data_IF_161506356334
#
_entry.id   IF_161506356334
#
_cell.length_a   1.000
_cell.length_b   1.000
_cell.length_c   1.000
_cell.angle_alpha   90.00
_cell.angle_beta   90.00
_cell.angle_gamma   90.00
#
_symmetry.space_group_name_H-M   'P 1'
#
loop_
_entity.id
_entity.type
_entity.pdbx_description
1 polymer ?
#
# COMPACT_ATOMS: atom_id res chain seq x y z
N UNK A 1 -24.70 -27.93 45.60
CA UNK A 1 -24.90 -28.01 43.59
C UNK A 1 -23.65 -27.07 43.68
N UNK A 2 -22.53 -27.52 43.53
CA UNK A 2 -21.68 -27.30 42.95
C UNK A 2 -19.84 -27.95 42.99
N UNK A 3 -20.25 -29.24 42.25
CA UNK A 3 -19.01 -29.92 41.61
C UNK A 3 -19.02 -30.03 40.26
N UNK A 4 -19.59 -29.45 39.34
CA UNK A 4 -19.71 -29.60 37.64
C UNK A 4 -19.01 -28.60 37.01
N UNK A 5 -18.08 -27.55 37.97
CA UNK A 5 -17.63 -26.21 36.76
C UNK A 5 -15.95 -26.90 37.32
N UNK A 6 -15.84 -27.61 38.70
CA UNK A 6 -14.80 -28.02 38.73
C UNK A 6 -13.87 -28.92 37.74
N UNK A 7 -14.97 -30.21 37.61
CA UNK A 7 -14.87 -31.35 36.79
C UNK A 7 -14.60 -31.23 35.15
N UNK A 8 -15.34 -29.59 34.70
CA UNK A 8 -14.75 -29.23 33.65
C UNK A 8 -14.14 -28.50 33.03
N UNK A 9 -12.87 -27.83 34.35
CA UNK A 9 -12.07 -27.06 34.17
C UNK A 9 -10.55 -27.94 34.47
N UNK A 10 -11.02 -29.06 34.99
CA UNK A 10 -9.91 -30.46 35.30
C UNK A 10 -9.95 -31.09 33.42
N UNK A 11 -10.97 -30.84 33.18
CA UNK A 11 -11.02 -31.63 31.50
C UNK A 11 -10.72 -30.63 30.50
N UNK A 12 -10.85 -29.40 30.63
CA UNK A 12 -10.34 -28.79 29.74
C UNK A 12 -8.91 -28.80 29.83
N UNK A 13 -8.11 -28.38 31.12
CA UNK A 13 -7.02 -28.39 31.14
C UNK A 13 -5.89 -29.51 30.92
N UNK A 14 -6.81 -30.97 31.13
CA UNK A 14 -5.98 -31.82 30.62
C UNK A 14 -6.02 -31.94 28.78
N UNK A 15 -7.04 -31.53 28.27
CA UNK A 15 -6.61 -31.52 26.76
C UNK A 15 -6.03 -30.62 26.34
N UNK A 16 -5.31 -29.21 27.27
CA UNK A 16 -4.98 -28.19 26.76
C UNK A 16 -3.44 -28.63 26.86
N UNK A 17 -3.17 -29.68 28.01
CA UNK A 17 -1.95 -30.31 28.31
C UNK A 17 -1.58 -31.36 27.52
N UNK A 18 -2.34 -32.05 26.35
CA UNK A 18 -2.19 -32.57 25.61
C UNK A 18 -2.07 -32.50 24.10
N UNK A 19 -2.69 -31.20 23.61
CA UNK A 19 -2.46 -30.40 22.78
C UNK A 19 -1.01 -30.08 22.68
N UNK A 20 -0.76 -29.29 23.43
CA UNK A 20 0.56 -29.06 23.90
C UNK A 20 1.99 -29.42 23.60
N UNK A 21 1.77 -30.56 23.00
CA UNK A 21 2.70 -31.63 22.69
C UNK A 21 3.34 -31.55 21.11
N UNK A 22 2.50 -30.77 20.39
CA UNK A 22 2.93 -30.63 18.71
C UNK A 22 3.22 -29.13 18.36
N UNK A 23 4.52 -28.91 18.58
CA UNK A 23 4.88 -27.45 18.38
C UNK A 23 5.40 -27.62 16.97
N UNK A 24 5.22 -28.15 15.94
CA UNK A 24 5.88 -28.25 14.95
C UNK A 24 4.95 -26.87 13.93
N UNK A 25 3.93 -26.20 13.99
CA UNK A 25 3.32 -25.60 13.44
C UNK A 25 3.04 -23.96 14.20
N UNK A 26 3.68 -23.94 15.21
CA UNK A 26 3.91 -22.95 16.24
C UNK A 26 4.77 -22.05 15.83
N UNK A 27 6.31 -22.10 15.27
CA UNK A 27 7.01 -21.55 14.13
C UNK A 27 6.23 -20.62 13.21
N UNK A 28 5.18 -21.07 12.30
CA UNK A 28 4.82 -20.82 11.22
C UNK A 28 3.33 -19.93 12.00
N UNK A 29 2.91 -19.81 12.85
CA UNK A 29 1.45 -18.94 13.18
C UNK A 29 2.39 -18.11 13.91
N UNK A 30 3.53 -17.76 14.53
CA UNK A 30 4.14 -16.76 14.78
C UNK A 30 4.62 -15.91 13.71
N UNK A 31 4.97 -16.80 12.63
CA UNK A 31 5.49 -15.56 11.67
C UNK A 31 4.54 -15.27 10.67
N UNK A 32 3.36 -16.40 10.27
CA UNK A 32 2.54 -15.38 10.14
C UNK A 32 1.93 -14.41 10.31
N UNK A 33 1.48 -14.36 12.20
CA UNK A 33 1.20 -12.94 12.77
C UNK A 33 1.83 -12.04 12.57
N UNK A 34 3.81 -11.85 12.61
CA UNK A 34 4.49 -10.81 12.36
C UNK A 34 4.55 -10.28 11.17
N UNK A 35 4.04 -11.04 9.96
CA UNK A 35 3.78 -10.47 8.39
C UNK A 35 2.60 -9.86 8.21
N UNK A 36 1.40 -10.44 8.79
CA UNK A 36 0.06 -9.67 8.80
C UNK A 36 0.29 -7.91 9.79
N UNK A 37 1.17 -8.12 10.54
CA UNK A 37 1.34 -6.92 11.69
C UNK A 37 2.01 -5.90 10.90
N UNK A 38 3.39 -6.09 9.96
CA UNK A 38 3.87 -5.52 9.30
C UNK A 38 3.24 -4.87 7.68
N UNK A 39 2.49 -5.75 6.87
CA UNK A 39 1.36 -5.50 5.99
C UNK A 39 0.40 -4.45 6.06
N UNK A 40 -0.32 -4.82 7.53
CA UNK A 40 -1.18 -3.82 8.18
C UNK A 40 -0.81 -2.75 8.35
N UNK A 41 0.61 -2.33 8.89
CA UNK A 41 1.32 -1.11 9.00
C UNK A 41 1.45 -0.42 7.67
N UNK A 42 2.08 -1.27 6.88
CA UNK A 42 2.71 -0.79 5.22
C UNK A 42 1.44 -0.06 4.54
N UNK A 43 0.06 -0.71 4.57
CA UNK A 43 -1.23 -0.52 3.99
C UNK A 43 -1.56 0.88 4.90
N UNK A 44 -1.81 0.87 6.29
CA UNK A 44 -2.58 2.41 6.52
C UNK A 44 -1.47 3.07 6.37
N UNK A 45 0.25 3.19 6.18
CA UNK A 45 1.19 4.13 6.02
C UNK A 45 0.87 4.43 4.61
N UNK A 46 0.51 3.77 3.87
CA UNK A 46 0.02 4.13 2.34
C UNK A 46 -1.14 5.02 2.18
N UNK A 47 -1.63 4.52 2.76
CA UNK A 47 -3.30 5.07 2.80
C UNK A 47 -3.11 6.71 3.28
N UNK A 48 -2.13 6.74 4.75
CA UNK A 48 -1.89 8.12 5.45
C UNK A 48 -1.33 8.52 4.52
N UNK A 49 -0.32 8.18 3.97
CA UNK A 49 0.77 9.39 2.74
C UNK A 49 0.03 9.85 1.98
N UNK A 50 -1.26 9.03 1.13
CA UNK A 50 -2.51 9.81 0.14
C UNK A 50 -3.01 10.62 0.91
N UNK A 51 -3.00 11.07 1.99
CA UNK A 51 -4.05 11.52 2.68
C UNK A 51 -2.98 13.02 2.96
N UNK A 52 -2.01 12.95 3.72
CA UNK A 52 -1.12 13.40 4.13
C UNK A 52 -0.03 14.30 3.19
N UNK A 53 0.07 13.54 2.06
CA UNK A 53 1.60 13.91 0.98
C UNK A 53 2.45 13.34 2.45
N UNK A 54 3.64 12.74 1.62
CA UNK A 54 4.90 12.88 1.85
C UNK A 54 5.47 14.19 1.51
N UNK A 55 5.11 14.90 2.25
CA UNK A 55 6.64 16.35 2.27
C UNK A 55 8.02 15.93 2.69
N UNK A 56 8.29 15.40 1.92
CA UNK A 56 9.60 15.75 1.48
C UNK A 56 10.04 16.96 0.90
N UNK A 57 10.43 17.97 1.73
CA UNK A 57 10.59 19.23 1.79
C UNK A 57 11.39 19.34 0.13
N UNK A 58 10.88 20.50 -0.08
CA UNK A 58 11.40 20.93 -1.45
C UNK A 58 10.09 20.55 -2.69
N UNK A 59 8.93 21.29 -2.52
CA UNK A 59 8.28 22.02 -3.63
C UNK A 59 9.39 22.94 -4.01
N UNK A 60 10.24 22.59 -4.97
CA UNK A 60 11.14 23.59 -5.68
C UNK A 60 10.15 24.22 -6.03
N UNK A 61 9.61 25.52 -6.23
CA UNK A 61 8.90 26.68 -6.88
C UNK A 61 9.15 26.37 -8.26
N UNK A 62 8.72 25.21 -9.21
CA UNK A 62 9.51 25.03 -10.53
C UNK A 62 9.17 26.57 -10.81
N UNK A 63 10.47 26.83 -11.40
CA UNK A 63 10.37 28.60 -12.22
C UNK A 63 9.21 28.35 -13.21
N UNK A 64 9.13 29.28 -13.74
CA UNK A 64 7.53 29.54 -14.83
C UNK A 64 8.00 28.57 -16.33
N UNK A 65 9.66 28.59 -16.58
CA UNK A 65 10.13 28.22 -17.96
C UNK A 65 10.11 26.75 -17.58
N UNK A 66 10.42 26.29 -16.55
CA UNK A 66 10.70 24.81 -16.38
C UNK A 66 9.44 23.73 -15.90
N UNK A 67 8.22 24.85 -15.83
CA UNK A 67 6.81 24.57 -15.61
C UNK A 67 6.56 24.25 -17.36
N UNK A 68 6.43 25.25 -17.90
CA UNK A 68 6.30 25.74 -19.51
C UNK A 68 7.14 24.74 -20.32
N UNK A 69 8.44 24.19 -19.83
CA UNK A 69 8.85 23.09 -20.62
C UNK A 69 8.58 21.94 -20.27
N UNK A 70 8.46 21.72 -18.94
CA UNK A 70 7.97 19.85 -18.71
C UNK A 70 6.89 19.96 -19.50
N UNK A 71 5.67 20.75 -19.56
CA UNK A 71 4.11 20.29 -20.09
C UNK A 71 4.24 20.71 -21.72
N UNK A 72 5.46 21.18 -22.41
CA UNK A 72 5.80 20.63 -23.45
C UNK A 72 6.48 19.41 -24.00
N UNK A 73 7.07 18.94 -23.01
CA UNK A 73 7.82 17.41 -23.48
C UNK A 73 7.19 16.38 -22.98
N UNK A 74 5.57 16.81 -21.95
CA UNK A 74 4.18 15.73 -21.74
C UNK A 74 3.79 15.59 -22.86
N UNK A 75 3.47 16.63 -23.59
CA UNK A 75 2.50 16.91 -24.67
C UNK A 75 3.37 16.56 -25.89
N UNK A 76 4.48 16.74 -26.24
CA UNK A 76 5.33 16.19 -27.52
C UNK A 76 5.46 14.51 -27.33
N UNK A 77 5.07 13.95 -25.97
CA UNK A 77 5.89 12.32 -25.97
C UNK A 77 4.03 11.67 -26.16
N UNK A 78 3.41 12.28 -25.36
CA UNK A 78 1.47 12.03 -25.50
C UNK A 78 1.24 11.98 -26.99
N UNK A 79 1.94 13.03 -27.87
CA UNK A 79 1.76 13.00 -29.48
C UNK A 79 2.63 12.18 -30.29
N UNK A 80 4.00 11.88 -29.89
CA UNK A 80 4.93 10.80 -30.38
C UNK A 80 3.47 9.18 -30.11
N UNK A 81 2.89 9.14 -28.96
CA UNK A 81 2.59 8.46 -28.96
C UNK A 81 1.13 7.76 -29.49
N UNK A 82 0.70 8.89 -29.65
CA UNK A 82 -0.80 8.73 -30.48
C UNK A 82 -0.40 8.17 -31.78
N UNK A 83 0.59 9.26 -32.68
CA UNK A 83 1.52 8.56 -33.94
C UNK A 83 1.67 6.78 -33.58
N UNK A 84 2.12 6.48 -32.66
CA UNK A 84 2.67 5.20 -32.49
C UNK A 84 1.49 4.30 -32.18
N UNK A 85 0.50 4.52 -31.67
CA UNK A 85 -1.06 4.03 -31.77
C UNK A 85 -1.64 4.05 -32.91
N UNK A 86 -1.66 5.10 -33.94
CA UNK A 86 -2.46 4.83 -35.09
C UNK A 86 -3.75 5.28 -34.74
N UNK A 87 -3.43 6.83 -33.94
CA UNK A 87 -4.61 7.55 -33.61
C UNK A 87 -4.42 8.62 -33.72
N UNK A 88 -3.86 9.09 -34.72
CA UNK A 88 -3.65 10.30 -35.53
C UNK A 88 -4.90 11.51 -35.14
N UNK A 89 -5.95 10.96 -34.86
CA UNK A 89 -7.22 11.83 -34.28
C UNK A 89 -7.14 12.59 -33.39
N UNK A 90 -5.59 11.68 -32.43
CA UNK A 90 -5.32 12.33 -30.86
C UNK A 90 -4.27 13.35 -30.82
N UNK A 91 -4.29 14.32 -31.49
CA UNK A 91 -3.06 14.97 -31.34
C UNK A 91 -3.69 16.44 -30.55
N UNK A 92 -2.57 16.52 -29.64
CA UNK A 92 -3.27 17.49 -28.58
C UNK A 92 -2.47 18.54 -29.33
N UNK A 93 -3.34 19.67 -29.41
CA UNK A 93 -2.25 21.04 -29.88
C UNK A 93 -1.59 22.20 -28.95
N UNK A 94 -0.63 22.18 -29.41
CA UNK A 94 0.43 23.26 -28.59
C UNK A 94 -0.25 25.07 -28.35
N UNK A 95 -1.13 24.74 -27.62
CA UNK A 95 -1.66 25.94 -27.10
C UNK A 95 -0.85 26.75 -26.41
N UNK A 96 -0.07 28.00 -26.42
CA UNK A 96 0.57 29.02 -25.85
C UNK A 96 0.16 29.31 -24.70
N UNK A 97 -0.45 28.96 -23.70
CA UNK A 97 -0.86 29.49 -22.70
C UNK A 97 0.02 30.30 -22.56
N UNK A 98 -0.17 32.24 -22.66
CA UNK A 98 0.49 33.21 -22.33
C UNK A 98 -0.27 33.94 -21.35
N UNK A 99 -0.23 33.01 -19.98
CA UNK A 99 -0.53 33.45 -18.74
C UNK A 99 0.34 33.58 -17.57
#
# INVERSE_FOLDING_TARGET
MAPIIATTLDATTALLKRDAGSPSNFPLYVFAIIVGCVAIVLIGFGIWTMYHGIESGTFFDIGYDQRKYMREVRQRNTNSLAVLARRPDMIVPVEELNY
#
